data_IF_976818472395
#
_entry.id   IF_976818472395
#
_cell.length_a   1.000
_cell.length_b   1.000
_cell.length_c   1.000
_cell.angle_alpha   90.00
_cell.angle_beta   90.00
_cell.angle_gamma   90.00
#
_symmetry.space_group_name_H-M   'P 1'
#
loop_
_entity.id
_entity.type
_entity.pdbx_description
1 polymer ?
#
# COMPACT_ATOMS: atom_id res chain seq x y z
N UNK A 1 -6.64 25.20 17.16
CA UNK A 1 -8.00 25.74 16.57
C UNK A 1 -8.23 27.41 17.30
N UNK A 2 -7.58 27.61 18.36
CA UNK A 2 -7.76 28.89 18.84
C UNK A 2 -6.85 29.87 17.90
N UNK A 3 -5.60 29.23 17.51
CA UNK A 3 -4.48 29.55 17.10
C UNK A 3 -4.35 30.53 15.29
N UNK A 4 -5.60 29.49 14.73
CA UNK A 4 -6.23 29.69 13.39
C UNK A 4 -6.86 30.78 12.80
N UNK A 5 -7.49 31.42 13.85
CA UNK A 5 -8.23 32.71 13.57
C UNK A 5 -8.05 33.82 13.66
N UNK A 6 -7.79 34.28 14.72
CA UNK A 6 -7.20 35.70 15.90
C UNK A 6 -9.05 36.10 16.03
N UNK A 7 -9.96 35.57 16.06
CA UNK A 7 -11.06 35.77 16.37
C UNK A 7 -11.69 35.21 17.89
N UNK A 8 -12.10 36.08 18.68
CA UNK A 8 -12.69 35.38 19.86
C UNK A 8 -14.15 35.06 19.19
N UNK A 9 -14.09 33.34 19.29
CA UNK A 9 -14.95 32.57 19.24
C UNK A 9 -15.15 32.45 20.60
N UNK A 10 -16.60 32.53 20.80
CA UNK A 10 -17.45 31.98 21.85
C UNK A 10 -16.93 30.45 22.13
N UNK A 11 -16.86 30.10 23.67
CA UNK A 11 -17.09 28.09 23.41
C UNK A 11 -18.31 27.71 23.75
N UNK A 12 -19.17 28.63 23.06
CA UNK A 12 -20.28 27.38 22.38
C UNK A 12 -20.14 27.03 20.79
N UNK A 13 -20.06 27.84 20.36
CA UNK A 13 -19.42 27.89 18.88
C UNK A 13 -17.78 26.75 18.86
N UNK A 14 -17.19 27.33 19.76
CA UNK A 14 -16.11 25.83 19.72
C UNK A 14 -16.51 24.89 20.12
N UNK A 15 -17.77 24.49 21.14
CA UNK A 15 -18.32 23.31 21.45
C UNK A 15 -18.71 22.80 19.96
N UNK A 16 -19.54 24.01 19.01
CA UNK A 16 -20.16 23.37 17.92
C UNK A 16 -19.59 22.41 16.97
N UNK A 17 -17.66 23.78 16.88
CA UNK A 17 -17.21 22.81 16.19
C UNK A 17 -16.88 21.39 16.01
N UNK A 18 -16.14 21.67 17.79
CA UNK A 18 -15.61 20.12 17.84
C UNK A 18 -16.31 18.94 17.53
N UNK A 19 -17.48 18.75 18.15
CA UNK A 19 -19.21 17.96 18.05
C UNK A 19 -18.94 17.66 16.04
N UNK A 20 -19.54 18.71 15.42
CA UNK A 20 -19.33 18.21 14.20
C UNK A 20 -17.97 18.05 13.40
N UNK A 21 -16.44 18.36 13.72
CA UNK A 21 -15.28 17.54 13.52
C UNK A 21 -15.76 16.38 13.92
N UNK A 22 -15.78 16.14 15.23
CA UNK A 22 -15.52 14.55 15.75
C UNK A 22 -17.18 13.72 14.69
N UNK A 23 -17.96 14.58 14.18
CA UNK A 23 -19.33 13.52 13.56
C UNK A 23 -18.35 13.21 12.08
N UNK A 24 -17.75 14.41 11.64
CA UNK A 24 -16.71 13.84 10.27
C UNK A 24 -15.76 12.79 10.39
N UNK A 25 -15.66 12.61 11.61
CA UNK A 25 -14.09 12.09 11.53
C UNK A 25 -14.60 10.79 12.12
N UNK A 26 -16.10 10.46 12.42
CA UNK A 26 -16.93 9.05 12.53
C UNK A 26 -17.13 8.72 11.59
N UNK A 27 -18.09 9.58 10.51
CA UNK A 27 -18.08 9.38 8.94
C UNK A 27 -16.99 9.03 8.51
N UNK A 28 -15.93 9.39 8.81
CA UNK A 28 -14.66 9.18 7.98
C UNK A 28 -14.03 7.67 8.03
N UNK A 29 -14.34 7.25 8.86
CA UNK A 29 -13.93 6.10 9.55
C UNK A 29 -15.14 4.95 9.51
N UNK A 30 -16.19 5.09 9.21
CA UNK A 30 -17.19 4.48 8.52
C UNK A 30 -16.76 4.02 7.44
N UNK A 31 -16.69 5.05 6.23
CA UNK A 31 -16.82 4.87 4.70
C UNK A 31 -15.39 4.58 4.93
N UNK A 32 -14.26 4.33 4.95
CA UNK A 32 -13.18 3.89 5.23
C UNK A 32 -13.59 2.61 5.27
N UNK A 33 -14.09 2.24 6.36
CA UNK A 33 -14.63 0.69 6.99
C UNK A 33 -15.35 0.28 5.55
N UNK A 34 -16.58 0.50 5.33
CA UNK A 34 -17.38 0.68 4.09
C UNK A 34 -16.86 0.41 3.02
N UNK A 35 -16.15 1.13 2.73
CA UNK A 35 -14.71 1.09 1.54
C UNK A 35 -14.03 -0.45 1.17
N UNK A 36 -13.60 -0.81 2.71
CA UNK A 36 -12.07 -1.87 2.74
C UNK A 36 -13.52 -2.83 2.61
N UNK A 37 -14.82 -3.37 3.56
CA UNK A 37 -15.36 -4.24 3.24
C UNK A 37 -15.64 -4.43 1.54
N UNK A 38 -16.40 -3.59 1.06
CA UNK A 38 -17.13 -3.46 -0.28
C UNK A 38 -15.59 -3.93 -1.42
N UNK A 39 -14.73 -3.13 -1.13
CA UNK A 39 -13.45 -3.99 -2.15
C UNK A 39 -13.06 -5.25 -1.74
N UNK A 40 -13.12 -5.56 -0.42
CA UNK A 40 -12.81 -7.31 -0.76
C UNK A 40 -13.82 -8.22 -1.08
N UNK A 41 -15.23 -8.03 -0.18
CA UNK A 41 -16.46 -8.55 -1.28
C UNK A 41 -16.74 -8.42 -2.50
N UNK A 42 -16.82 -7.37 -3.03
CA UNK A 42 -16.46 -7.16 -4.73
C UNK A 42 -15.53 -8.09 -5.33
N UNK A 43 -14.68 -8.81 -5.04
CA UNK A 43 -13.72 -10.11 -5.34
C UNK A 43 -13.87 -11.02 -4.60
N UNK A 44 -15.10 -11.50 -4.46
CA UNK A 44 -15.26 -12.65 -4.08
C UNK A 44 -16.19 -13.65 -5.01
N UNK A 45 -15.04 -14.54 -5.58
CA UNK A 45 -15.61 -15.47 -7.06
C UNK A 45 -16.07 -16.79 -6.38
N UNK A 46 -16.81 -17.51 -7.19
CA UNK A 46 -17.09 -18.78 -7.22
C UNK A 46 -15.50 -19.51 -7.31
N UNK A 47 -15.58 -20.42 -6.50
CA UNK A 47 -14.29 -21.38 -6.52
C UNK A 47 -14.63 -22.80 -7.80
N UNK A 48 -13.75 -23.64 -7.62
CA UNK A 48 -13.74 -24.71 -8.12
C UNK A 48 -14.60 -25.71 -8.08
N UNK A 49 -14.84 -25.75 -7.00
CA UNK A 49 -16.09 -26.46 -6.14
C UNK A 49 -17.63 -25.88 -6.03
N UNK A 50 -18.56 -26.43 -5.92
CA UNK A 50 -19.95 -25.08 -6.27
C UNK A 50 -20.16 -24.35 -5.10
N UNK A 51 -19.95 -24.70 -4.19
CA UNK A 51 -20.08 -24.83 -2.14
C UNK A 51 -18.92 -23.80 -2.35
N UNK A 52 -17.86 -23.75 -2.77
CA UNK A 52 -16.42 -22.63 -2.38
C UNK A 52 -16.43 -21.25 -3.15
N UNK A 53 -16.03 -20.83 -2.09
CA UNK A 53 -15.71 -19.27 -2.49
C UNK A 53 -14.40 -18.85 -2.19
N UNK A 54 -13.66 -17.88 -3.19
CA UNK A 54 -12.31 -17.29 -3.22
C UNK A 54 -11.98 -16.16 -3.72
N UNK A 55 -11.02 -15.56 -2.96
CA UNK A 55 -10.90 -14.14 -3.40
C UNK A 55 -9.92 -13.76 -4.80
N UNK A 56 -10.44 -13.34 -5.53
CA UNK A 56 -9.67 -13.16 -7.20
C UNK A 56 -9.03 -11.54 -7.30
N UNK A 57 -8.38 -11.20 -7.64
CA UNK A 57 -7.39 -9.90 -8.32
C UNK A 57 -6.74 -10.10 -9.22
N UNK A 58 -5.78 -9.04 -9.45
CA UNK A 58 -4.90 -8.70 -10.94
C UNK A 58 -4.03 -9.68 -10.76
N UNK A 59 -3.67 -10.65 -9.59
CA UNK A 59 -2.75 -11.89 -9.92
C UNK A 59 -3.01 -13.00 -9.36
N UNK A 60 -3.54 -13.54 -10.52
CA UNK A 60 -4.60 -14.98 -10.63
C UNK A 60 -4.10 -16.23 -9.23
N UNK A 61 -2.69 -16.11 -9.59
CA UNK A 61 -1.77 -17.03 -8.63
C UNK A 61 -2.09 -17.05 -6.90
N UNK A 62 -1.96 -15.40 -6.59
CA UNK A 62 -2.47 -14.92 -5.42
C UNK A 62 -3.42 -15.06 -4.56
N UNK A 63 -4.48 -15.60 -5.95
CA UNK A 63 -6.09 -15.68 -5.31
C UNK A 63 -5.93 -16.80 -3.98
N UNK A 64 -6.84 -16.83 -3.65
CA UNK A 64 -7.43 -17.76 -2.42
C UNK A 64 -9.04 -18.06 -2.02
N UNK A 65 -8.94 -19.42 -1.27
CA UNK A 65 -10.23 -19.95 -0.90
C UNK A 65 -10.15 -19.25 0.36
N UNK A 66 -11.68 -18.74 0.75
CA UNK A 66 -12.24 -18.30 1.90
C UNK A 66 -12.60 -19.67 2.93
N UNK A 67 -12.46 -19.39 4.01
CA UNK A 67 -12.93 -20.50 4.78
C UNK A 67 -14.59 -20.59 5.51
N UNK A 68 -15.07 -21.71 5.38
CA UNK A 68 -16.73 -21.58 5.19
C UNK A 68 -16.99 -21.19 6.87
N UNK A 69 -18.30 -20.98 7.18
CA UNK A 69 -18.18 -20.34 8.83
C UNK A 69 -20.49 -21.16 8.39
N UNK A 70 -20.60 -21.33 9.65
CA UNK A 70 -22.14 -21.67 9.85
C UNK A 70 -23.30 -20.82 8.72
N UNK A 71 -22.61 -19.06 8.75
CA UNK A 71 -23.59 -18.38 7.96
C UNK A 71 -23.05 -18.07 6.45
N UNK A 72 -22.18 -18.51 5.65
CA UNK A 72 -21.50 -18.25 4.64
C UNK A 72 -19.92 -18.66 4.77
N UNK A 73 -19.05 -17.47 4.63
CA UNK A 73 -17.96 -17.54 4.45
C UNK A 73 -17.09 -16.70 5.78
N UNK A 74 -15.82 -16.93 6.11
CA UNK A 74 -15.06 -15.75 6.96
C UNK A 74 -14.59 -14.58 5.98
N UNK A 75 -14.82 -13.58 6.00
CA UNK A 75 -14.22 -12.78 5.22
C UNK A 75 -12.61 -12.77 5.75
N UNK A 76 -11.69 -12.15 4.72
CA UNK A 76 -9.99 -12.46 4.95
C UNK A 76 -9.98 -10.95 6.25
N UNK A 77 -10.69 -10.40 6.26
CA UNK A 77 -10.07 -9.27 7.07
C UNK A 77 -11.32 -8.87 8.19
N UNK A 78 -11.01 -8.13 9.92
CA UNK A 78 -11.30 -8.44 10.81
C UNK A 78 -11.00 -6.80 11.71
N UNK A 79 -11.93 -6.00 11.20
CA UNK A 79 -11.62 -4.62 12.19
C UNK A 79 -11.60 -4.83 13.68
N UNK A 80 -10.39 -4.08 14.25
CA UNK A 80 -10.46 -3.60 15.10
C UNK A 80 -10.74 -3.14 16.11
N UNK A 81 -10.06 -1.46 16.08
CA UNK A 81 -10.04 -0.31 16.16
C UNK A 81 -11.19 0.88 14.90
N UNK A 82 -12.09 1.46 15.52
CA UNK A 82 -12.71 1.93 14.81
C UNK A 82 -12.73 3.62 15.68
N UNK A 83 -12.12 4.41 16.04
CA UNK A 83 -11.82 5.31 17.01
C UNK A 83 -11.17 6.64 16.69
N UNK A 84 -11.75 8.04 16.64
CA UNK A 84 -10.82 9.20 16.31
C UNK A 84 -10.53 9.18 14.98
N UNK A 85 -9.12 8.86 14.89
CA UNK A 85 -8.66 9.57 13.24
C UNK A 85 -7.73 8.48 12.90
N UNK A 86 -8.01 7.11 14.18
CA UNK A 86 -7.06 5.47 14.02
C UNK A 86 -7.86 4.89 13.32
N UNK A 87 -7.70 4.06 12.30
CA UNK A 87 -8.33 2.63 11.62
C UNK A 87 -7.42 1.42 11.99
N UNK A 88 -8.10 0.60 12.41
CA UNK A 88 -6.62 -1.07 12.90
C UNK A 88 -7.97 -1.76 12.18
N UNK A 89 -7.11 -2.28 11.20
CA UNK A 89 -7.69 -4.50 10.63
C UNK A 89 -6.63 -5.04 10.91
N UNK A 90 -7.08 -6.01 11.17
CA UNK A 90 -6.47 -7.62 10.44
C UNK A 90 -6.59 -8.13 9.33
N UNK A 91 -6.14 -8.47 8.06
CA UNK A 91 -6.42 -9.10 7.13
C UNK A 91 -5.34 -10.34 6.99
N UNK A 92 -5.90 -10.50 5.28
CA UNK A 92 -4.80 -11.91 5.07
C UNK A 92 -3.73 -11.18 4.37
N UNK A 93 -2.43 -10.94 4.01
CA UNK A 93 -1.15 -10.42 3.86
C UNK A 93 -1.30 -10.04 2.51
N UNK A 94 -1.81 -11.35 1.77
CA UNK A 94 -1.88 -10.73 0.33
C UNK A 94 -2.88 -9.27 -0.09
N UNK A 95 -3.77 -9.07 0.84
CA UNK A 95 -4.68 -7.96 0.87
C UNK A 95 -4.04 -6.59 1.06
N UNK A 96 -3.31 -6.76 2.43
CA UNK A 96 -2.92 -5.67 3.67
C UNK A 96 -2.56 -4.12 3.00
N UNK A 97 -2.15 -4.48 2.04
CA UNK A 97 -1.32 -3.30 0.70
C UNK A 97 -2.72 -2.72 0.26
N UNK A 98 -3.49 -3.01 -0.78
CA UNK A 98 -3.95 -2.90 -1.48
C UNK A 98 -5.15 -2.53 -0.49
N UNK A 99 -5.59 -2.82 0.65
CA UNK A 99 -6.80 -2.06 1.87
C UNK A 99 -6.16 -1.03 2.18
N UNK A 100 -5.18 -0.81 2.63
CA UNK A 100 -4.30 0.33 3.26
C UNK A 100 -4.45 1.23 2.34
N UNK A 101 -4.11 1.13 1.25
CA UNK A 101 -4.20 1.97 0.14
C UNK A 101 -5.78 2.39 -0.17
N UNK A 102 -6.80 2.08 0.15
CA UNK A 102 -7.91 2.07 -0.18
C UNK A 102 -8.48 2.60 1.19
N UNK A 103 -8.03 2.44 1.74
CA UNK A 103 -8.58 3.74 3.46
C UNK A 103 -7.95 5.14 2.80
N UNK A 104 -6.28 4.71 2.73
CA UNK A 104 -6.03 6.34 2.14
C UNK A 104 -6.56 7.12 0.99
N UNK A 105 -6.96 6.59 -0.08
CA UNK A 105 -7.84 7.08 -0.84
C UNK A 105 -8.99 7.94 -0.58
N UNK A 106 -9.88 7.33 0.26
CA UNK A 106 -11.00 7.74 0.84
C UNK A 106 -10.23 8.39 1.83
N UNK A 107 -9.36 8.79 2.80
CA UNK A 107 -9.00 9.89 3.41
C UNK A 107 -8.95 11.13 2.42
N UNK A 108 -7.82 10.86 1.24
CA UNK A 108 -7.51 11.79 0.44
C UNK A 108 -8.95 12.66 -0.33
N UNK A 109 -9.82 11.99 -0.42
CA UNK A 109 -10.94 11.96 -1.08
C UNK A 109 -12.15 12.99 -0.16
N UNK A 110 -12.13 12.48 1.05
CA UNK A 110 -13.03 13.78 1.91
C UNK A 110 -12.43 14.56 2.18
N UNK A 111 -13.39 15.76 2.04
CA UNK A 111 -13.09 17.30 2.35
C UNK A 111 -13.62 17.72 3.82
N UNK A 112 -13.13 17.90 4.75
CA UNK A 112 -13.44 18.36 6.08
C UNK A 112 -14.21 20.02 5.91
N UNK A 113 -15.60 20.26 6.75
CA UNK A 113 -15.82 21.63 6.81
C UNK A 113 -14.55 22.68 7.35
N UNK A 114 -14.05 22.11 8.31
CA UNK A 114 -13.39 22.40 9.18
C UNK A 114 -12.04 22.53 8.86
N UNK A 115 -11.68 21.27 8.75
CA UNK A 115 -9.82 20.72 8.29
C UNK A 115 -9.48 21.09 6.86
N UNK A 116 -10.57 21.02 6.23
CA UNK A 116 -10.39 21.02 4.50
C UNK A 116 -9.47 19.74 4.20
N UNK A 117 -9.12 19.21 3.43
CA UNK A 117 -8.83 17.73 2.63
C UNK A 117 -7.71 17.36 3.93
N UNK A 118 -8.42 15.70 4.18
CA UNK A 118 -8.04 14.90 5.06
C UNK A 118 -6.81 13.83 4.50
N UNK A 119 -5.91 13.78 4.90
CA UNK A 119 -5.23 12.62 5.00
C UNK A 119 -4.58 11.54 5.96
N UNK A 120 -3.69 10.54 5.80
CA UNK A 120 -3.39 9.75 6.27
C UNK A 120 -2.60 9.09 6.04
N UNK A 121 -2.02 8.55 7.08
CA UNK A 121 -0.70 7.47 7.17
C UNK A 121 -0.50 5.94 7.53
N UNK A 122 -0.21 5.17 6.78
CA UNK A 122 -0.66 3.96 6.80
C UNK A 122 0.79 3.07 7.38
N UNK A 123 0.51 2.35 8.53
CA UNK A 123 1.75 1.23 8.62
C UNK A 123 1.54 0.00 8.56
N UNK A 124 2.05 -1.24 7.93
CA UNK A 124 1.32 -1.90 7.56
C UNK A 124 2.49 -3.54 8.39
N UNK A 125 2.25 -3.90 9.02
CA UNK A 125 3.35 -5.13 9.70
C UNK A 125 2.91 -6.89 8.79
N UNK A 126 3.48 -7.40 7.73
CA UNK A 126 2.92 -8.42 7.26
C UNK A 126 4.02 -9.28 7.75
N UNK A 127 3.55 -10.47 8.80
CA UNK A 127 3.84 -11.09 9.59
C UNK A 127 3.23 -12.62 9.92
N UNK A 128 3.76 -13.60 10.43
CA UNK A 128 3.34 -14.69 10.13
C UNK A 128 2.37 -15.09 10.82
N UNK A 129 1.14 -16.13 10.90
CA UNK A 129 -0.34 -16.09 11.22
C UNK A 129 0.19 -16.16 12.88
N UNK A 130 1.21 -17.13 13.21
CA UNK A 130 1.67 -17.06 14.68
C UNK A 130 2.25 -15.93 15.48
N UNK A 131 2.49 -15.26 14.48
CA UNK A 131 3.48 -14.32 15.62
C UNK A 131 2.20 -13.28 16.49
N UNK A 132 3.38 -13.26 17.51
CA UNK A 132 2.02 -12.18 18.88
C UNK A 132 1.49 -10.85 18.03
N UNK A 133 0.28 -11.05 18.16
CA UNK A 133 -0.29 -9.67 17.90
C UNK A 133 -0.14 -8.48 18.14
N UNK A 134 0.22 -8.25 19.77
CA UNK A 134 0.38 -7.15 20.34
C UNK A 134 1.96 -6.59 19.89
N UNK A 135 3.13 -7.28 18.90
CA UNK A 135 4.34 -6.91 18.43
C UNK A 135 3.92 -6.41 17.34
N UNK A 136 2.98 -7.69 16.85
CA UNK A 136 2.81 -6.59 15.15
C UNK A 136 2.01 -5.42 15.16
N UNK A 137 0.89 -4.90 16.00
CA UNK A 137 0.64 -3.76 16.39
C UNK A 137 1.40 -2.79 16.62
N UNK A 138 2.33 -2.98 17.45
CA UNK A 138 3.59 -2.17 18.02
C UNK A 138 4.28 -1.86 16.76
N UNK A 139 4.73 -2.70 16.17
CA UNK A 139 5.39 -2.70 14.68
C UNK A 139 4.42 -1.89 13.55
N UNK A 140 3.40 -2.12 12.95
CA UNK A 140 2.57 -1.50 12.08
C UNK A 140 2.19 0.09 12.60
N UNK A 141 2.45 0.51 13.91
CA UNK A 141 1.87 1.96 15.02
C UNK A 141 3.69 2.30 14.21
N UNK A 142 4.73 1.68 14.33
CA UNK A 142 6.38 2.45 14.02
C UNK A 142 6.41 2.43 12.87
N UNK A 143 5.66 1.88 12.00
CA UNK A 143 5.59 1.84 10.70
C UNK A 143 4.68 3.18 10.24
N UNK A 144 3.66 2.97 10.53
CA UNK A 144 2.49 4.72 10.72
C UNK A 144 3.35 5.93 10.50
N UNK A 145 4.24 5.61 11.94
CA UNK A 145 5.41 6.95 12.77
C UNK A 145 5.80 7.53 11.53
N UNK A 146 6.94 6.23 10.94
CA UNK A 146 7.60 6.76 10.25
C UNK A 146 7.38 6.91 8.46
N UNK A 147 6.26 6.81 8.29
CA UNK A 147 5.34 7.53 7.21
C UNK A 147 5.13 8.92 7.58
N UNK A 148 4.46 9.14 8.23
CA UNK A 148 4.66 10.34 9.09
C UNK A 148 5.31 11.09 8.94
N UNK A 149 6.40 10.50 10.05
CA UNK A 149 8.00 11.48 9.97
C UNK A 149 8.26 12.26 8.19
N UNK A 150 8.13 11.15 7.27
CA UNK A 150 8.67 11.22 6.09
C UNK A 150 7.90 12.57 5.38
N UNK A 151 6.66 12.26 5.50
CA UNK A 151 6.27 13.66 5.18
C UNK A 151 6.58 14.53 5.84
N UNK A 152 6.41 14.77 7.18
CA UNK A 152 7.46 15.93 8.10
C UNK A 152 8.51 16.45 7.64
N UNK A 153 8.82 15.46 7.29
CA UNK A 153 10.44 15.66 6.88
C UNK A 153 10.88 16.24 5.37
N UNK A 154 9.84 15.88 4.57
CA UNK A 154 10.17 16.77 2.79
C UNK A 154 8.92 17.58 2.58
N UNK A 155 8.22 17.71 4.11
CA UNK A 155 7.33 19.23 3.78
C UNK A 155 6.14 18.77 2.56
N UNK A 156 5.85 17.58 2.64
CA UNK A 156 4.79 16.98 1.61
C UNK A 156 3.16 17.13 2.25
N UNK A 157 2.47 17.74 1.63
CA UNK A 157 1.11 17.21 2.35
C UNK A 157 0.70 16.26 1.36
N UNK A 158 -0.60 15.45 1.71
CA UNK A 158 -0.94 13.95 1.07
C UNK A 158 -0.84 12.94 2.07
N UNK A 159 -1.07 11.20 1.51
CA UNK A 159 -1.10 9.95 2.46
C UNK A 159 0.46 9.52 1.89
N UNK A 160 0.70 8.94 3.12
CA UNK A 160 2.35 7.83 3.02
C UNK A 160 1.74 6.59 3.20
N UNK A 161 2.44 5.60 3.15
CA UNK A 161 2.39 4.18 3.54
C UNK A 161 3.80 3.37 3.43
N UNK A 162 4.05 2.89 4.93
CA UNK A 162 5.37 2.04 4.90
C UNK A 162 5.21 0.49 5.63
N UNK A 163 5.50 -0.61 5.27
CA UNK A 163 5.23 -1.93 5.49
C UNK A 163 6.49 -2.46 5.67
N UNK A 164 6.30 -3.25 6.45
CA UNK A 164 7.76 -4.73 6.84
C UNK A 164 7.11 -5.98 6.75
N UNK A 165 7.91 -7.01 5.97
CA UNK A 165 7.76 -8.14 5.62
C UNK A 165 8.38 -8.92 6.92
N UNK A 166 8.10 -9.88 7.98
CA UNK A 166 8.67 -10.56 8.38
C UNK A 166 8.92 -10.29 10.12
N UNK A 167 9.38 -10.56 10.85
CA UNK A 167 9.57 -10.65 12.21
C UNK A 167 10.44 -9.99 12.93
N UNK A 168 9.96 -8.93 13.34
CA UNK A 168 11.26 -8.31 13.84
C UNK A 168 12.08 -8.67 15.03
N UNK A 169 12.92 -8.57 15.39
CA UNK A 169 13.69 -9.09 16.37
C UNK A 169 13.57 -7.71 17.79
N UNK A 170 13.56 -8.95 19.07
CA UNK A 170 13.04 -7.97 20.57
C UNK A 170 13.75 -7.09 20.23
N UNK A 171 13.00 -5.49 20.56
CA UNK A 171 13.66 -4.80 21.28
C UNK A 171 14.63 -4.27 19.86
N UNK A 172 14.42 -4.50 18.82
CA UNK A 172 15.10 -3.74 17.80
C UNK A 172 14.09 -2.73 16.98
N UNK A 173 14.75 -1.48 16.58
CA UNK A 173 14.37 -0.48 16.36
C UNK A 173 14.46 -0.50 14.31
N UNK A 174 13.15 0.61 13.77
CA UNK A 174 12.68 0.48 12.39
C UNK A 174 14.33 0.47 11.73
N UNK A 175 15.08 1.88 12.32
CA UNK A 175 16.11 2.28 11.56
C UNK A 175 17.42 1.00 11.63
N UNK A 176 17.43 0.31 12.94
CA UNK A 176 18.23 -0.55 13.14
C UNK A 176 18.33 -1.97 11.91
N UNK A 177 17.09 -2.30 12.00
CA UNK A 177 16.10 -3.10 11.06
C UNK A 177 16.82 -2.65 9.81
N UNK A 178 16.82 -1.41 8.89
CA UNK A 178 16.68 -0.89 7.79
C UNK A 178 18.31 -1.01 7.30
N UNK A 179 19.41 -0.29 8.39
CA UNK A 179 20.55 -0.60 7.88
C UNK A 179 20.97 -2.07 8.30
N UNK A 180 20.93 -2.98 8.60
CA UNK A 180 20.80 -4.68 8.59
C UNK A 180 20.28 -4.97 7.29
N UNK A 181 18.78 -5.36 6.85
CA UNK A 181 18.40 -5.76 6.15
C UNK A 181 18.67 -4.95 4.56
N UNK A 182 18.34 -3.24 4.77
CA UNK A 182 18.01 -2.54 3.39
C UNK A 182 19.20 -1.40 3.16
N UNK A 183 20.55 -2.21 3.26
CA UNK A 183 21.12 -1.27 2.80
C UNK A 183 22.65 -2.30 2.31
N UNK A 184 23.21 -1.95 1.07
CA UNK A 184 24.10 -2.72 0.58
C UNK A 184 25.56 -2.01 0.65
N UNK A 185 26.60 -2.72 0.74
CA UNK A 185 27.94 -3.03 0.59
C UNK A 185 28.68 -1.08 0.26
N UNK A 186 27.91 -0.60 -0.51
CA UNK A 186 28.06 0.80 -0.98
C UNK A 186 27.13 1.84 -0.03
N UNK A 187 26.59 1.73 0.72
CA UNK A 187 25.79 1.95 2.16
C UNK A 187 24.65 2.96 1.23
N UNK A 188 23.87 2.38 -0.22
CA UNK A 188 23.05 2.66 -0.60
C UNK A 188 21.49 2.03 0.10
N UNK A 189 20.43 2.53 -0.53
CA UNK A 189 19.14 2.30 0.18
C UNK A 189 18.63 1.10 -0.54
N UNK A 190 18.46 0.16 0.00
CA UNK A 190 17.16 -0.97 -0.93
C UNK A 190 15.92 -1.05 -0.65
N UNK A 191 15.31 0.03 -0.63
CA UNK A 191 13.80 0.28 -0.32
C UNK A 191 13.68 1.72 -0.87
N UNK A 192 12.62 2.11 -1.17
CA UNK A 192 11.82 3.72 -1.06
C UNK A 192 11.03 4.19 -0.20
N UNK A 193 10.53 3.06 1.00
CA UNK A 193 10.29 2.86 1.93
C UNK A 193 10.18 4.32 2.77
N UNK A 194 9.67 5.29 3.24
CA UNK A 194 7.79 5.19 3.21
C UNK A 194 7.49 5.98 1.78
N UNK A 195 6.45 4.91 1.34
CA UNK A 195 5.98 5.61 0.20
C UNK A 195 5.31 6.69 0.23
N UNK A 196 5.10 8.09 -0.83
CA UNK A 196 3.99 8.39 -0.88
C UNK A 196 2.35 7.89 -1.47
N UNK A 197 1.40 8.13 -1.24
CA UNK A 197 0.18 7.51 -1.95
C UNK A 197 0.48 8.64 -3.60
N UNK A 198 0.69 9.40 -3.82
CA UNK A 198 0.97 10.39 -4.55
C UNK A 198 -0.24 10.12 -5.83
N UNK A 199 -0.09 11.42 -6.80
CA UNK A 199 -1.27 11.25 -8.47
C UNK A 199 -0.06 10.74 -9.21
N UNK A 200 1.39 10.89 -9.30
CA UNK A 200 1.41 11.36 -10.37
C UNK A 200 2.63 9.66 -10.37
N UNK A 201 2.21 8.91 -11.25
CA UNK A 201 3.11 7.13 -10.93
C UNK A 201 4.27 7.21 -12.13
N UNK A 202 4.64 8.32 -12.03
CA UNK A 202 6.28 8.76 -12.86
C UNK A 202 6.92 9.36 -11.75
N UNK A 203 6.57 9.22 -10.23
CA UNK A 203 7.75 9.56 -9.45
C UNK A 203 7.71 8.12 -8.81
N UNK A 204 9.08 8.25 -8.88
CA UNK A 204 10.02 6.83 -8.02
C UNK A 204 9.57 6.28 -6.63
N UNK A 205 9.29 7.34 -5.52
CA UNK A 205 8.89 7.50 -3.93
C UNK A 205 7.85 7.50 -4.17
N UNK A 206 6.34 7.28 -5.31
CA UNK A 206 5.13 6.95 -4.84
C UNK A 206 4.88 5.59 -5.27
N UNK A 207 3.43 5.60 -4.49
CA UNK A 207 3.05 4.40 -4.70
C UNK A 207 2.78 3.63 -6.01
N UNK A 208 1.47 4.59 -6.49
CA UNK A 208 1.40 4.27 -7.72
C UNK A 208 2.45 3.90 -8.92
N UNK A 209 3.72 4.67 -8.71
CA UNK A 209 5.20 3.77 -9.02
C UNK A 209 5.89 2.37 -8.98
N UNK A 210 5.60 2.07 -7.68
CA UNK A 210 5.55 0.58 -7.41
C UNK A 210 4.76 -0.17 -7.81
N UNK A 211 3.19 -0.03 -7.72
CA UNK A 211 2.27 -0.52 -7.85
C UNK A 211 1.94 -1.07 -9.32
N UNK A 212 1.73 0.29 -9.56
CA UNK A 212 0.99 0.12 -11.33
C UNK A 212 2.28 0.77 -12.46
N UNK A 213 3.12 0.72 -12.18
CA UNK A 213 4.06 1.03 -12.85
C UNK A 213 5.13 -0.42 -13.25
N UNK A 214 6.09 -0.22 -11.63
CA UNK A 214 7.00 -1.43 -11.40
C UNK A 214 6.30 -2.82 -11.33
N UNK A 215 5.36 -2.76 -10.46
CA UNK A 215 4.91 -4.39 -10.66
C UNK A 215 3.56 -4.54 -11.82
N UNK A 216 2.93 -3.76 -11.89
CA UNK A 216 1.81 -4.02 -13.01
C UNK A 216 1.32 -3.17 -14.16
N UNK A 217 2.65 -2.20 -14.44
CA UNK A 217 2.54 -1.47 -15.77
C UNK A 217 2.75 -2.12 -16.43
N UNK A 218 2.45 -1.97 -17.89
CA UNK A 218 3.54 -2.18 -19.03
C UNK A 218 4.46 -2.61 -19.20
N UNK A 219 5.21 -2.47 -18.50
CA UNK A 219 6.86 -2.41 -18.57
C UNK A 219 7.15 -3.17 -17.17
N UNK A 220 6.14 -3.33 -16.50
CA UNK A 220 6.06 -4.02 -14.89
C UNK A 220 6.71 -5.43 -14.90
N UNK A 221 6.78 -5.78 -13.95
CA UNK A 221 7.27 -7.56 -13.57
C UNK A 221 6.44 -8.46 -13.68
N UNK A 222 5.15 -8.20 -13.37
CA UNK A 222 4.51 -9.05 -13.42
C UNK A 222 3.48 -8.92 -15.09
N UNK A 223 3.87 -8.46 -15.97
CA UNK A 223 3.58 -7.88 -17.08
C UNK A 223 4.21 -8.65 -18.39
N UNK A 224 4.25 -8.77 -19.53
CA UNK A 224 4.38 -9.82 -20.53
C UNK A 224 6.18 -8.97 -20.88
N UNK A 225 6.51 -7.96 -20.40
CA UNK A 225 8.16 -7.91 -20.39
C UNK A 225 9.09 -8.53 -19.53
N UNK A 226 8.53 -8.85 -18.38
CA UNK A 226 9.15 -9.44 -17.33
C UNK A 226 8.20 -11.02 -16.96
N UNK A 227 6.69 -11.06 -17.53
CA UNK A 227 6.54 -12.66 -17.20
C UNK A 227 6.86 -13.81 -17.53
N UNK A 228 7.57 -13.69 -18.34
CA UNK A 228 8.95 -15.26 -18.70
C UNK A 228 10.30 -15.02 -18.12
N UNK A 229 10.43 -14.23 -17.34
CA UNK A 229 11.68 -13.50 -16.57
C UNK A 229 11.84 -13.65 -15.12
N UNK A 230 10.55 -14.56 -14.33
CA UNK A 230 10.31 -14.17 -12.83
C UNK A 230 12.01 -14.14 -12.23
N UNK A 231 12.59 -15.39 -12.94
CA UNK A 231 13.61 -15.54 -12.41
C UNK A 231 15.02 -14.63 -12.48
N UNK A 232 14.94 -13.44 -13.40
CA UNK A 232 15.81 -12.44 -13.42
C UNK A 232 15.12 -11.32 -12.43
N UNK A 233 13.67 -11.25 -12.33
CA UNK A 233 13.65 -10.01 -11.04
C UNK A 233 13.70 -11.00 -9.82
N UNK A 234 13.76 -12.30 -9.71
CA UNK A 234 14.14 -12.86 -8.15
C UNK A 234 15.32 -12.59 -8.37
N UNK A 235 16.70 -12.37 -9.35
CA UNK A 235 18.07 -12.39 -9.08
C UNK A 235 18.03 -10.96 -9.08
N UNK A 236 17.18 -9.96 -8.70
CA UNK A 236 17.49 -8.63 -8.88
C UNK A 236 17.55 -8.15 -7.06
N UNK A 237 17.25 -8.89 -6.25
CA UNK A 237 17.30 -8.67 -4.75
C UNK A 237 18.54 -9.09 -4.82
N UNK A 238 19.77 -9.75 -4.93
CA UNK A 238 21.16 -10.57 -5.06
C UNK A 238 21.77 -9.01 -5.46
N UNK A 239 21.51 -8.69 -6.51
CA UNK A 239 22.20 -7.57 -7.83
C UNK A 239 22.67 -6.19 -6.92
N UNK A 240 21.24 -6.04 -6.33
CA UNK A 240 20.74 -4.53 -5.54
C UNK A 240 21.79 -4.23 -4.37
N UNK A 241 22.38 -5.77 -3.83
CA UNK A 241 23.30 -5.59 -2.74
C UNK A 241 24.59 -5.16 -3.31
N UNK A 242 25.01 -5.99 -4.80
CA UNK A 242 25.83 -5.79 -5.33
C UNK A 242 26.44 -4.83 -5.42
N UNK A 243 24.98 -3.53 -6.09
CA UNK A 243 25.22 -2.64 -6.84
C UNK A 243 24.70 -1.93 -7.87
N UNK A 244 24.59 -0.65 -8.37
CA UNK A 244 23.70 -0.26 -9.43
C UNK A 244 24.13 -0.70 -10.39
N UNK A 245 25.86 -1.05 -11.11
CA UNK A 245 26.36 -1.40 -11.57
C UNK A 245 26.40 -3.01 -12.52
N UNK A 246 26.17 -3.60 -10.67
CA UNK A 246 26.09 -5.09 -11.25
C UNK A 246 24.51 -5.27 -11.59
N UNK A 247 23.56 -4.47 -11.52
CA UNK A 247 22.12 -4.69 -11.67
C UNK A 247 22.30 -4.03 -13.75
N UNK A 248 22.78 -2.94 -13.71
CA UNK A 248 22.99 -2.52 -14.92
C UNK A 248 23.33 -3.40 -16.17
N UNK A 249 25.14 -3.74 -15.53
CA UNK A 249 25.88 -5.14 -16.52
C UNK A 249 24.51 -6.64 -16.60
N UNK A 250 24.01 -6.79 -15.45
CA UNK A 250 22.80 -7.47 -15.48
C UNK A 250 22.17 -7.74 -16.66
N UNK A 251 21.75 -6.39 -16.41
CA UNK A 251 20.37 -6.02 -17.19
C UNK A 251 20.78 -6.39 -19.01
N UNK A 252 21.62 -5.49 -19.42
CA UNK A 252 22.39 -5.38 -20.67
C UNK A 252 22.66 -6.88 -20.99
N UNK A 253 23.82 -7.53 -19.95
CA UNK A 253 23.75 -9.18 -20.77
C UNK A 253 22.18 -9.81 -20.79
N UNK A 254 21.61 -9.92 -19.76
CA UNK A 254 19.98 -10.30 -20.01
C UNK A 254 19.23 -10.03 -21.33
N UNK A 255 19.78 -8.61 -22.01
CA UNK A 255 18.79 -8.01 -22.80
C UNK A 255 19.81 -9.16 -24.68
N UNK A 256 20.93 -9.26 -24.33
CA UNK A 256 21.24 -10.08 -26.04
C UNK A 256 20.21 -10.94 -25.93
N UNK A 257 19.47 -11.95 -24.73
CA UNK A 257 18.68 -12.95 -25.41
C UNK A 257 17.20 -12.11 -25.42
N UNK A 258 17.13 -11.27 -24.58
CA UNK A 258 15.75 -10.46 -24.48
C UNK A 258 15.52 -9.20 -24.65
N UNK A 259 16.10 -8.63 -26.02
CA UNK A 259 16.19 -6.71 -26.20
C UNK A 259 14.90 -6.04 -25.71
N UNK A 260 13.89 -6.55 -25.25
CA UNK A 260 12.58 -5.90 -24.62
C UNK A 260 12.84 -5.79 -23.21
N UNK A 261 13.39 -6.48 -22.47
CA UNK A 261 13.50 -5.96 -20.81
C UNK A 261 14.24 -4.82 -20.72
N UNK A 262 13.43 -3.70 -19.90
CA UNK A 262 13.79 -2.28 -19.56
C UNK A 262 12.71 -2.17 -18.35
N UNK A 263 13.63 -1.42 -17.55
CA UNK A 263 12.70 -1.18 -16.04
C UNK A 263 11.48 0.33 -16.58
N UNK A 264 10.47 0.54 -16.09
CA UNK A 264 9.34 1.62 -16.44
C UNK A 264 10.06 2.54 -15.93
N UNK A 265 10.42 3.65 -16.30
CA UNK A 265 11.01 5.08 -15.99
C UNK A 265 10.16 5.76 -14.82
N UNK A 266 10.42 6.24 -13.97
CA UNK A 266 11.75 6.90 -13.83
C UNK A 266 12.78 6.26 -13.95
N UNK A 267 13.02 5.07 -13.55
CA UNK A 267 14.51 4.11 -13.77
C UNK A 267 15.22 3.40 -14.56
N UNK A 268 16.31 4.29 -14.70
CA UNK A 268 17.48 3.96 -15.62
C UNK A 268 18.19 2.30 -15.49
N UNK A 269 18.51 2.05 -16.47
CA UNK A 269 19.25 0.65 -16.41
C UNK A 269 19.97 0.14 -14.96
N UNK A 270 20.27 1.13 -14.15
CA UNK A 270 21.33 0.75 -13.25
C UNK A 270 20.38 0.38 -11.95
N UNK A 271 19.14 0.80 -12.12
CA UNK A 271 17.79 0.34 -11.30
C UNK A 271 17.81 0.67 -10.11
N UNK A 272 18.42 2.01 -9.80
CA UNK A 272 18.39 3.18 -8.51
C UNK A 272 18.02 4.63 -8.96
N UNK A 273 17.22 5.18 -7.89
CA UNK A 273 17.04 6.03 -7.74
C UNK A 273 17.78 7.12 -6.62
N UNK A 274 18.99 7.62 -7.19
CA UNK A 274 19.73 8.42 -6.35
C UNK A 274 20.21 7.23 -5.93
N UNK A 275 20.61 7.10 -4.17
CA UNK A 275 21.03 6.71 -3.43
C UNK A 275 20.36 5.26 -3.06
N UNK A 276 18.79 5.18 -3.42
CA UNK A 276 17.82 4.56 -3.13
C UNK A 276 17.27 3.59 -4.52
N UNK A 277 16.84 2.16 -4.12
CA UNK A 277 16.13 1.63 -5.47
C UNK A 277 14.52 0.90 -4.59
N UNK A 278 13.67 1.41 -5.49
CA UNK A 278 12.27 0.59 -5.16
C UNK A 278 12.55 -1.11 -5.78
N UNK A 279 13.75 -1.71 -6.12
CA UNK A 279 13.75 -3.18 -7.11
C UNK A 279 13.60 -4.26 -5.61
N UNK A 280 13.98 -4.06 -4.61
CA UNK A 280 14.09 -4.76 -3.82
C UNK A 280 12.61 -4.75 -3.11
N UNK A 281 11.74 -3.49 -3.13
CA UNK A 281 10.43 -3.76 -2.66
C UNK A 281 9.30 -4.16 -3.57
N UNK A 282 10.13 -4.13 -5.08
CA UNK A 282 8.94 -4.85 -6.12
C UNK A 282 9.18 -6.51 -5.70
N UNK A 283 10.31 -6.76 -5.72
CA UNK A 283 11.13 -8.39 -5.47
C UNK A 283 10.16 -8.67 -4.21
N UNK A 284 10.29 -7.99 -3.39
CA UNK A 284 9.31 -8.32 -2.10
C UNK A 284 7.88 -8.96 -2.11
N UNK A 285 7.51 -7.87 -3.00
CA UNK A 285 6.08 -7.87 -3.15
C UNK A 285 5.34 -8.41 -4.54
N UNK A 286 6.20 -8.98 -5.48
CA UNK A 286 5.75 -9.53 -6.52
C UNK A 286 4.94 -10.93 -6.53
N UNK A 287 5.38 -11.65 -5.81
CA UNK A 287 4.56 -12.86 -5.37
C UNK A 287 4.21 -12.85 -3.71
N UNK A 288 3.90 -11.88 -3.40
CA UNK A 288 2.91 -11.66 -2.28
C UNK A 288 1.94 -10.60 -2.30
N UNK A 289 2.03 -9.13 -3.51
CA UNK A 289 1.13 -8.26 -2.73
C UNK A 289 -0.23 -8.86 -4.43
N UNK A 290 -1.46 -8.56 -3.25
CA UNK A 290 -2.78 -9.40 -4.21
C UNK A 290 -3.70 -7.67 -4.55
N UNK A 291 -3.52 -6.91 -5.81
CA UNK A 291 -3.74 -6.08 -5.99
C UNK A 291 -5.60 -6.29 -6.26
N UNK A 292 -6.72 -6.08 -6.15
CA UNK A 292 -7.54 -6.02 -6.40
C UNK A 292 -8.10 -5.19 -7.21
N UNK A 293 -8.90 -5.27 -8.47
CA UNK A 293 -9.46 -5.01 -9.37
C UNK A 293 -10.94 -4.05 -9.14
N UNK A 294 -10.33 -2.56 -9.47
CA UNK A 294 -11.79 -1.90 -9.10
C UNK A 294 -13.06 -2.69 -9.05
N UNK A 295 -14.07 -2.31 -8.68
CA UNK A 295 -15.25 -2.82 -9.13
C UNK A 295 -15.88 -2.37 -10.18
N UNK A 296 -16.38 -2.27 -10.78
CA UNK A 296 -16.79 -2.05 -12.16
C UNK A 296 -17.73 -0.23 -11.91
N UNK A 297 -17.47 0.73 -12.50
CA UNK A 297 -18.12 1.26 -12.04
C UNK A 297 -19.61 1.28 -12.81
N UNK A 298 -20.55 2.06 -11.85
CA UNK A 298 -22.14 2.20 -12.10
C UNK A 298 -21.98 2.80 -13.25
N UNK A 299 -22.46 2.32 -14.34
CA UNK A 299 -22.76 2.90 -15.32
C UNK A 299 -24.11 3.68 -14.79
N UNK A 300 -23.82 5.02 -15.03
CA UNK A 300 -24.35 6.15 -15.26
C UNK A 300 -25.46 5.77 -16.53
N UNK A 301 -26.48 5.42 -16.54
CA UNK A 301 -27.68 5.21 -16.90
C UNK A 301 -28.18 6.19 -17.73
N UNK A 302 -28.13 6.54 -18.95
CA UNK A 302 -28.25 7.97 -19.21
C UNK A 302 -29.48 7.62 -20.35
N UNK A 303 -30.74 8.29 -19.45
CA UNK A 303 -32.03 8.35 -19.82
C UNK A 303 -32.78 7.60 -20.01
N UNK A 304 -34.22 7.76 -18.59
CA UNK A 304 -34.98 8.21 -19.14
C UNK A 304 -35.41 8.55 -20.60
N UNK A 305 -35.93 7.92 -21.34
CA UNK A 305 -36.42 8.06 -22.25
C UNK A 305 -38.59 7.89 -21.87
N UNK A 306 -38.43 9.23 -21.16
CA UNK A 306 -40.24 9.41 -21.62
C UNK A 306 -40.72 9.18 -23.45
N UNK A 307 -41.66 8.03 -23.32
CA UNK A 307 -42.32 7.74 -24.21
C UNK A 307 -43.69 6.87 -23.73
#
# INVERSE_FOLDING_TARGET
LRERTGEAVSDEDLRTRFKNLSEEIEQLGEAALEAVVNRVCGRIEPGDEADQRRIGGLVPDLGFDLQPCEAGWYLPLRPLILGGDDLTFVCDGRLALDLAVTVLEVFEGFESAELGALHGCAGIALVHTHFPFARAYDWAETLCGSAKGHLLATRCEGSALDWHIGSPLPNQSLETLREREYRNTEGKRLTLRPYRLGTDPQEAEGWRFLSQELLDGAAGFRRKRWERHRNKVQELAKLVREGPDAVEVSLQAWRVAAPHLEFPKPLTDRGFDGDSTPLLDAVELIDLHLPLEAPPKPTADPQEVTS
#
